data_IF_332874752310
#
_entry.id   IF_332874752310
#
_cell.length_a   1.000
_cell.length_b   1.000
_cell.length_c   1.000
_cell.angle_alpha   90.00
_cell.angle_beta   90.00
_cell.angle_gamma   90.00
#
_symmetry.space_group_name_H-M   'P 1'
#
loop_
_entity.id
_entity.type
_entity.pdbx_description
1 polymer ?
#
# COMPACT_ATOMS: atom_id res chain seq x y z
N UNK A 1 10.76 -24.65 9.28
CA UNK A 1 11.75 -23.68 10.50
C UNK A 1 10.78 -22.86 11.27
N UNK A 2 11.55 -22.43 12.27
CA UNK A 2 10.40 -21.34 13.01
C UNK A 2 10.56 -19.76 13.14
N UNK A 3 9.42 -19.58 12.51
CA UNK A 3 9.14 -18.32 11.95
C UNK A 3 8.21 -17.44 12.69
N UNK A 4 7.93 -15.98 12.71
CA UNK A 4 6.97 -15.71 13.30
C UNK A 4 6.54 -14.03 12.39
N UNK A 5 5.01 -14.14 12.64
CA UNK A 5 4.68 -12.86 12.17
C UNK A 5 5.30 -11.44 12.61
N UNK A 6 6.34 -10.64 11.66
CA UNK A 6 6.35 -9.22 12.22
C UNK A 6 5.64 -8.04 11.77
N UNK A 7 4.83 -7.15 12.53
CA UNK A 7 4.34 -6.10 12.39
C UNK A 7 5.23 -4.64 11.69
N UNK A 8 5.18 -4.79 10.88
CA UNK A 8 5.51 -3.38 10.18
C UNK A 8 4.41 -2.47 10.21
N UNK A 9 4.43 -1.08 11.31
CA UNK A 9 3.67 -0.14 11.08
C UNK A 9 4.34 0.74 10.38
N UNK A 10 3.59 1.83 9.60
CA UNK A 10 3.68 3.07 8.77
C UNK A 10 3.44 4.36 10.23
N UNK A 11 5.10 4.93 10.48
CA UNK A 11 4.84 6.36 11.09
C UNK A 11 4.77 6.84 10.83
N UNK A 12 3.11 7.38 11.03
CA UNK A 12 2.00 8.65 10.09
C UNK A 12 3.13 10.64 9.83
N UNK A 13 3.40 10.52 8.69
CA UNK A 13 4.50 11.97 8.34
C UNK A 13 3.37 13.16 8.72
N UNK A 14 4.25 13.85 9.22
CA UNK A 14 4.19 15.91 9.45
C UNK A 14 2.92 16.54 8.76
N UNK A 15 2.98 15.93 7.68
CA UNK A 15 2.01 16.58 6.67
C UNK A 15 0.39 16.12 6.95
N UNK A 16 0.09 14.86 7.52
CA UNK A 16 -1.47 14.76 7.42
C UNK A 16 -2.77 15.16 7.98
N UNK A 17 -3.40 15.00 6.66
CA UNK A 17 -4.33 16.17 6.54
C UNK A 17 -5.04 15.17 5.89
N UNK A 18 -7.03 15.75 5.74
CA UNK A 18 -8.20 15.38 5.28
C UNK A 18 -8.52 15.95 4.21
N UNK A 19 -8.12 15.57 2.81
CA UNK A 19 -8.50 16.61 1.65
C UNK A 19 -8.95 15.38 0.70
N UNK A 20 -9.93 14.49 0.81
CA UNK A 20 -11.16 13.77 -0.10
C UNK A 20 -10.58 13.03 -1.34
N UNK A 21 -9.28 12.70 -1.31
CA UNK A 21 -8.36 12.41 -2.49
C UNK A 21 -8.80 11.22 -3.19
N UNK A 22 -9.63 10.45 -2.39
CA UNK A 22 -9.88 8.72 -2.46
C UNK A 22 -11.43 8.63 -2.97
N UNK A 23 -11.83 9.14 -4.25
CA UNK A 23 -13.45 8.17 -4.46
C UNK A 23 -13.40 6.93 -4.36
N UNK A 24 -14.10 6.49 -3.46
CA UNK A 24 -14.53 4.65 -3.26
C UNK A 24 -14.23 4.54 -1.80
N UNK A 25 -13.69 5.59 -1.52
CA UNK A 25 -13.13 5.28 0.30
C UNK A 25 -14.08 6.54 0.94
N UNK A 26 -15.34 5.89 1.77
CA UNK A 26 -16.32 6.82 2.10
C UNK A 26 -15.61 7.87 3.21
N UNK A 27 -14.55 7.43 4.01
CA UNK A 27 -14.05 8.04 4.86
C UNK A 27 -13.30 9.28 4.83
N UNK A 28 -12.48 8.87 3.56
CA UNK A 28 -11.69 10.05 3.35
C UNK A 28 -12.58 10.89 2.39
N UNK A 29 -13.70 10.62 1.90
CA UNK A 29 -14.83 11.61 1.38
C UNK A 29 -15.67 12.66 2.10
N UNK A 30 -15.90 11.78 3.71
CA UNK A 30 -17.13 12.03 4.20
C UNK A 30 -15.94 13.39 5.69
N UNK A 31 -15.08 13.42 5.13
CA UNK A 31 -14.04 14.42 6.84
C UNK A 31 -12.83 14.84 5.44
N UNK A 32 -13.61 15.47 4.17
CA UNK A 32 -12.56 16.30 3.41
C UNK A 32 -12.85 17.74 4.10
N UNK A 33 -11.83 18.39 4.60
CA UNK A 33 -11.14 19.48 5.08
C UNK A 33 -11.26 19.80 6.36
N UNK A 34 -11.83 19.09 7.14
CA UNK A 34 -11.67 18.80 8.40
C UNK A 34 -10.40 18.87 9.06
N UNK A 35 -10.06 19.96 9.88
CA UNK A 35 -8.62 20.01 10.46
C UNK A 35 -8.09 18.60 11.72
N UNK A 36 -6.98 18.61 10.83
CA UNK A 36 -6.40 16.88 11.36
C UNK A 36 -5.34 17.81 12.66
N UNK A 37 -4.59 16.20 13.25
CA UNK A 37 -3.69 16.64 13.81
C UNK A 37 -2.37 15.36 13.94
N UNK A 38 -1.81 16.32 13.05
CA UNK A 38 -0.19 14.93 12.81
C UNK A 38 0.33 14.80 14.08
N UNK A 39 0.07 15.65 14.93
CA UNK A 39 0.78 14.54 16.36
C UNK A 39 0.15 13.48 17.00
N UNK A 40 -1.13 14.48 17.16
CA UNK A 40 -1.84 13.11 17.47
C UNK A 40 -1.89 11.85 17.33
N UNK A 41 -2.16 11.83 15.71
CA UNK A 41 -2.07 10.94 14.76
C UNK A 41 -1.07 10.12 14.72
N UNK A 42 0.10 10.10 14.53
CA UNK A 42 1.52 9.66 14.67
C UNK A 42 1.51 8.66 16.37
N UNK A 43 1.36 9.83 17.56
CA UNK A 43 1.21 9.18 18.82
C UNK A 43 0.21 7.96 18.85
N UNK A 44 -0.73 8.08 18.04
CA UNK A 44 -1.90 7.12 18.64
C UNK A 44 -1.29 5.89 17.55
N UNK A 45 -0.42 6.22 16.61
CA UNK A 45 0.12 5.02 15.48
C UNK A 45 1.16 4.35 16.80
N UNK A 46 1.97 4.98 17.56
CA UNK A 46 3.26 4.82 17.98
C UNK A 46 2.49 4.09 19.55
N UNK A 47 1.25 4.33 19.65
CA UNK A 47 0.62 3.92 20.99
C UNK A 47 0.64 2.37 20.39
N UNK A 48 -0.37 2.36 19.91
CA UNK A 48 -0.76 1.03 18.82
C UNK A 48 0.84 0.14 18.84
N UNK A 49 1.77 0.43 18.42
CA UNK A 49 2.59 -0.20 17.74
C UNK A 49 3.42 -1.00 19.31
N UNK A 50 3.46 -0.37 20.07
CA UNK A 50 3.94 -0.25 21.70
C UNK A 50 3.34 -1.29 22.05
N UNK A 51 1.58 -1.19 22.73
CA UNK A 51 1.13 -1.95 23.00
C UNK A 51 1.43 -3.58 22.74
N UNK A 52 1.21 -3.94 21.58
CA UNK A 52 1.40 -4.73 20.39
C UNK A 52 2.90 -5.07 21.26
N UNK A 53 3.80 -4.73 20.63
CA UNK A 53 5.35 -5.28 21.07
C UNK A 53 5.27 -5.74 22.65
N UNK A 54 4.34 -5.07 23.96
CA UNK A 54 4.76 -4.87 24.79
C UNK A 54 3.79 -6.61 25.51
N UNK A 55 2.57 -6.51 24.39
CA UNK A 55 2.04 -7.85 24.55
C UNK A 55 2.71 -9.08 23.84
N UNK A 56 4.19 -8.78 23.35
CA UNK A 56 4.59 -10.00 22.84
C UNK A 56 4.59 -10.37 21.31
N UNK A 57 3.77 -9.17 20.75
CA UNK A 57 3.83 -9.21 19.30
C UNK A 57 5.05 -8.30 18.50
N UNK A 58 6.00 -9.25 18.01
CA UNK A 58 6.76 -8.75 16.62
C UNK A 58 6.66 -7.49 16.18
N UNK A 59 7.20 -6.35 16.20
CA UNK A 59 6.57 -5.33 15.81
C UNK A 59 7.61 -4.34 15.62
N UNK A 60 7.62 -3.66 14.27
CA UNK A 60 9.05 -2.36 13.65
C UNK A 60 8.04 -1.79 13.37
N UNK A 61 8.44 -0.23 12.42
CA UNK A 61 8.45 0.58 11.91
C UNK A 61 8.68 1.04 10.84
N UNK A 62 7.72 1.82 9.71
CA UNK A 62 8.31 2.18 8.35
C UNK A 62 8.56 3.30 8.53
N UNK A 63 9.22 4.11 8.51
CA UNK A 63 9.32 6.00 8.56
C UNK A 63 8.08 6.60 7.29
N UNK A 64 7.71 8.28 7.77
CA UNK A 64 7.01 8.75 6.59
C UNK A 64 7.70 9.23 5.32
N UNK A 65 7.42 9.22 4.30
CA UNK A 65 7.94 9.95 3.04
C UNK A 65 7.96 11.31 3.12
N UNK A 66 9.04 12.27 2.17
CA UNK A 66 9.02 13.36 1.89
C UNK A 66 8.07 14.34 1.49
N UNK A 67 7.83 14.76 2.20
CA UNK A 67 5.96 16.09 2.32
C UNK A 67 6.61 17.18 2.59
N UNK A 68 5.52 18.00 1.43
CA UNK A 68 5.15 17.96 0.39
C UNK A 68 6.42 17.69 -1.16
N UNK A 69 6.20 17.04 -1.86
CA UNK A 69 7.15 16.53 -2.56
C UNK A 69 7.36 17.17 -3.55
N UNK A 70 8.21 17.95 -4.10
CA UNK A 70 8.62 19.04 -4.94
C UNK A 70 8.75 18.56 -5.74
N UNK A 71 9.76 17.71 -6.15
CA UNK A 71 10.12 16.58 -7.64
C UNK A 71 8.62 16.55 -8.39
N UNK A 72 7.71 16.04 -7.72
CA UNK A 72 6.58 16.15 -8.65
C UNK A 72 6.11 17.30 -9.08
N UNK A 73 5.37 18.71 -8.38
CA UNK A 73 5.11 19.78 -8.76
C UNK A 73 6.25 20.46 -9.89
N UNK A 74 7.65 20.34 -10.06
CA UNK A 74 8.41 20.35 -10.91
C UNK A 74 8.15 19.54 -12.53
N UNK A 75 7.65 18.55 -12.34
CA UNK A 75 7.21 17.54 -13.62
C UNK A 75 6.05 18.34 -14.18
N UNK A 76 5.55 18.50 -12.80
CA UNK A 76 3.71 19.28 -13.17
C UNK A 76 4.09 20.79 -14.24
N UNK A 77 5.23 21.20 -14.33
CA UNK A 77 6.06 22.54 -14.98
C UNK A 77 5.85 23.62 -13.95
N UNK A 78 5.88 23.16 -13.03
CA UNK A 78 6.32 24.53 -11.98
C UNK A 78 8.29 24.69 -11.52
N UNK A 79 8.61 25.75 -11.83
CA UNK A 79 9.87 25.66 -11.81
C UNK A 79 10.10 27.23 -10.62
N UNK A 80 11.66 27.14 -10.28
CA UNK A 80 12.12 28.11 -9.27
C UNK A 80 13.20 27.33 -8.14
N UNK A 81 12.65 28.00 -7.14
CA UNK A 81 13.39 27.26 -5.84
C UNK A 81 12.26 26.31 -5.29
N UNK A 82 12.46 25.60 -4.73
CA UNK A 82 11.62 24.95 -3.22
C UNK A 82 10.57 25.66 -3.08
N UNK A 83 10.84 26.87 -2.17
CA UNK A 83 9.69 28.01 -1.85
C UNK A 83 8.83 28.71 -2.78
N UNK A 84 9.71 28.61 -4.20
CA UNK A 84 8.95 29.26 -5.30
C UNK A 84 7.72 28.64 -6.12
N UNK A 85 8.81 26.98 -6.23
CA UNK A 85 7.71 26.16 -6.88
C UNK A 85 6.28 26.08 -5.25
N UNK A 86 6.74 25.79 -4.35
CA UNK A 86 5.06 26.08 -3.51
C UNK A 86 4.20 27.08 -3.44
N UNK A 87 5.08 28.32 -3.18
CA UNK A 87 4.18 29.54 -3.39
C UNK A 87 3.43 29.41 -4.95
N UNK A 88 3.96 29.45 -5.96
CA UNK A 88 3.43 29.26 -7.43
C UNK A 88 1.84 28.50 -7.51
N UNK A 89 2.49 26.86 -7.03
CA UNK A 89 1.54 25.92 -7.11
C UNK A 89 0.07 26.56 -5.86
N UNK A 90 0.85 27.05 -4.40
CA UNK A 90 -0.33 27.43 -3.74
C UNK A 90 -1.22 28.76 -4.07
N UNK A 91 -0.73 29.21 -5.21
CA UNK A 91 -1.89 30.55 -5.69
C UNK A 91 -2.21 29.75 -7.13
N UNK A 92 -1.84 29.13 -7.99
CA UNK A 92 -2.03 29.00 -9.17
C UNK A 92 -2.74 27.72 -9.30
N UNK A 93 -2.43 26.26 -8.63
CA UNK A 93 -3.21 25.40 -8.05
C UNK A 93 -3.40 24.45 -6.92
N UNK A 94 -3.86 25.16 -6.25
CA UNK A 94 -3.92 24.61 -4.71
C UNK A 94 -4.08 23.07 -4.32
N UNK A 95 -5.04 22.28 -5.45
CA UNK A 95 -4.95 21.06 -5.02
C UNK A 95 -4.12 19.99 -5.23
N UNK A 96 -3.47 20.53 -6.03
CA UNK A 96 -1.82 19.95 -5.87
C UNK A 96 -1.22 19.64 -5.02
N UNK A 97 -0.99 20.72 -4.31
CA UNK A 97 -0.47 20.42 -3.05
C UNK A 97 -0.80 19.61 -2.07
N UNK A 98 -2.13 19.42 -1.50
CA UNK A 98 -2.23 18.36 -1.43
C UNK A 98 -2.28 17.16 -1.61
N UNK A 99 -2.32 16.91 -2.96
CA UNK A 99 -1.99 16.36 -3.29
C UNK A 99 -0.13 15.22 -3.57
N UNK A 100 0.62 15.94 -3.33
CA UNK A 100 1.86 16.03 -2.99
C UNK A 100 2.27 15.81 -1.55
N UNK A 101 1.32 16.20 -0.71
CA UNK A 101 1.45 16.31 1.06
C UNK A 101 0.61 15.79 1.36
N UNK A 102 -0.29 14.58 0.87
CA UNK A 102 -1.05 13.35 1.75
C UNK A 102 0.48 12.91 2.80
N UNK A 103 0.09 12.74 3.73
CA UNK A 103 0.50 11.28 4.61
C UNK A 103 0.32 10.06 4.34
N UNK A 104 -0.89 9.84 3.17
CA UNK A 104 -0.82 8.49 2.59
C UNK A 104 0.29 7.09 2.86
N UNK A 105 1.94 7.30 2.58
CA UNK A 105 2.27 6.65 2.78
C UNK A 105 2.16 5.33 4.28
N UNK A 106 1.14 6.14 5.68
CA UNK A 106 1.32 5.78 6.33
C UNK A 106 0.57 4.36 6.31
N UNK A 107 -0.25 3.88 5.38
CA UNK A 107 -0.94 2.92 5.30
C UNK A 107 -0.10 2.25 4.72
N UNK A 108 0.81 1.59 5.37
CA UNK A 108 1.91 0.02 4.64
C UNK A 108 1.15 -1.16 4.66
N UNK A 109 -0.30 -1.47 4.68
CA UNK A 109 -0.70 -2.25 3.96
C UNK A 109 -0.82 -2.41 2.52
N UNK A 110 -0.41 -1.30 1.90
CA UNK A 110 -0.44 -0.90 0.82
C UNK A 110 0.84 -0.58 0.30
N UNK A 111 1.94 -1.04 1.08
CA UNK A 111 3.32 -0.60 0.74
C UNK A 111 4.08 -1.41 -0.37
N UNK A 112 3.87 -2.91 -0.16
CA UNK A 112 3.83 -4.18 -0.84
C UNK A 112 3.04 -5.16 -0.76
N UNK A 113 2.98 -5.91 -1.48
CA UNK A 113 2.94 -7.84 -0.95
C UNK A 113 4.24 -8.55 -0.98
N UNK A 114 3.83 -9.31 -0.25
CA UNK A 114 4.92 -10.12 0.86
C UNK A 114 4.59 -11.37 0.54
N UNK A 115 5.87 -12.19 0.32
CA UNK A 115 5.80 -13.68 -0.17
C UNK A 115 6.92 -14.56 0.95
N UNK A 116 6.43 -14.71 2.33
CA UNK A 116 7.20 -15.80 3.55
C UNK A 116 8.29 -16.54 2.27
N UNK A 117 9.99 -16.62 3.01
CA UNK A 117 10.67 -18.05 2.50
C UNK A 117 9.82 -18.93 2.55
N UNK A 118 9.09 -19.54 2.78
CA UNK A 118 8.50 -20.83 2.95
C UNK A 118 7.32 -21.31 1.76
N UNK A 119 7.11 -20.22 1.12
CA UNK A 119 6.15 -20.42 0.06
C UNK A 119 6.99 -20.13 -1.43
N UNK A 120 8.10 -19.48 -1.15
CA UNK A 120 8.78 -18.70 -2.40
C UNK A 120 9.83 -20.12 -2.99
N UNK A 121 10.33 -19.98 -4.20
CA UNK A 121 10.29 -20.98 -5.23
C UNK A 121 12.08 -21.17 -5.30
N UNK A 122 12.90 -19.89 -4.29
CA UNK A 122 14.27 -19.73 -3.96
C UNK A 122 14.65 -19.51 -2.63
N UNK A 123 13.31 -19.81 -1.69
CA UNK A 123 13.78 -19.75 -0.19
C UNK A 123 13.96 -18.62 0.44
N UNK A 124 13.70 -17.55 -0.62
CA UNK A 124 14.11 -15.89 0.47
C UNK A 124 12.56 -15.38 0.31
N UNK A 125 12.54 -14.64 1.17
CA UNK A 125 11.23 -13.41 1.48
C UNK A 125 11.47 -12.84 0.21
N UNK A 126 10.16 -12.32 -0.62
CA UNK A 126 9.83 -11.51 -1.43
C UNK A 126 9.16 -10.42 -1.25
N UNK A 127 9.19 -9.79 -1.55
CA UNK A 127 8.32 -7.97 -1.28
C UNK A 127 8.39 -7.03 -2.67
N UNK A 128 7.27 -7.49 -3.47
CA UNK A 128 6.93 -6.32 -4.08
C UNK A 128 6.12 -4.98 -4.03
N UNK A 129 6.60 -4.35 -4.37
CA UNK A 129 6.08 -2.62 -4.38
C UNK A 129 4.92 -2.06 -5.04
N UNK A 130 4.23 -2.02 -4.50
CA UNK A 130 2.01 -1.85 -5.04
C UNK A 130 2.47 -0.38 -5.65
N UNK A 131 2.10 -0.38 -6.79
CA UNK A 131 1.93 1.16 -7.93
C UNK A 131 1.47 1.86 -7.36
N UNK A 132 -0.09 1.46 -6.62
CA UNK A 132 -0.76 2.25 -6.17
C UNK A 132 -1.82 3.13 -6.98
N UNK A 133 -1.61 2.69 -8.41
CA UNK A 133 -1.85 3.47 -9.94
C UNK A 133 -3.33 4.11 -9.57
N UNK A 134 -4.28 3.72 -9.15
CA UNK A 134 -5.67 4.35 -8.93
C UNK A 134 -5.59 6.02 -8.17
N UNK A 135 -4.99 5.89 -7.21
CA UNK A 135 -5.00 7.51 -6.50
C UNK A 135 -3.53 7.90 -6.76
N UNK A 136 -3.28 9.19 -7.99
CA UNK A 136 -2.33 10.04 -7.67
C UNK A 136 -1.26 10.10 -6.76
N UNK A 137 -2.25 10.57 -5.79
CA UNK A 137 -1.16 10.77 -4.52
C UNK A 137 -0.67 9.98 -3.84
N UNK A 138 -1.50 8.37 -4.24
CA UNK A 138 -0.45 7.08 -3.84
C UNK A 138 0.28 7.07 -4.52
N UNK A 139 0.14 6.43 -6.31
CA UNK A 139 0.62 6.03 -6.97
C UNK A 139 2.23 7.01 -6.89
N UNK A 140 2.86 8.54 -6.41
CA UNK A 140 3.53 8.68 -5.89
C UNK A 140 4.71 8.23 -4.78
N UNK A 141 4.35 7.06 -4.19
CA UNK A 141 4.68 6.51 -3.00
C UNK A 141 5.93 5.48 -3.18
N UNK A 142 5.26 4.78 -4.65
CA UNK A 142 5.86 3.27 -5.37
C UNK A 142 8.14 3.53 -5.04
N UNK A 143 8.65 4.93 -5.27
CA UNK A 143 9.55 4.93 -5.89
C UNK A 143 10.60 5.27 -4.61
N UNK A 144 9.87 5.79 -3.46
CA UNK A 144 10.34 5.80 -1.71
C UNK A 144 10.14 4.59 -0.91
N UNK A 145 8.72 3.99 -1.39
CA UNK A 145 8.47 2.73 -0.46
C UNK A 145 9.52 1.91 -1.13
N UNK A 146 9.87 1.98 -2.15
CA UNK A 146 11.27 1.06 -2.62
C UNK A 146 12.49 1.23 -1.58
N UNK A 147 12.86 2.25 -1.85
CA UNK A 147 13.96 2.86 -1.47
C UNK A 147 14.14 2.70 0.07
N UNK A 148 12.97 2.74 1.20
CA UNK A 148 12.86 2.21 2.59
C UNK A 148 12.85 0.74 2.21
N UNK A 149 12.02 -0.37 1.76
CA UNK A 149 12.09 -1.45 2.09
C UNK A 149 13.54 -2.16 1.81
N UNK A 150 14.30 -1.63 0.92
CA UNK A 150 15.65 -2.06 0.44
C UNK A 150 16.48 -1.42 1.67
N UNK A 151 16.37 -0.23 2.39
CA UNK A 151 17.19 -0.24 3.60
C UNK A 151 16.61 -1.01 4.63
N UNK A 152 15.59 -1.38 5.18
CA UNK A 152 14.89 -2.33 6.05
C UNK A 152 15.45 -3.50 5.93
N UNK A 153 15.08 -4.07 4.90
CA UNK A 153 15.22 -5.26 4.32
C UNK A 153 16.81 -5.66 3.25
N UNK A 154 17.53 -5.24 3.95
CA UNK A 154 19.18 -5.14 3.19
C UNK A 154 20.03 -5.99 2.98
N UNK A 155 19.47 -7.28 3.83
CA UNK A 155 20.07 -8.76 3.33
C UNK A 155 19.79 -8.84 2.47
N UNK A 156 20.58 -9.23 0.95
CA UNK A 156 20.37 -9.24 -0.22
C UNK A 156 20.21 -11.34 -0.25
N UNK A 157 20.93 -11.32 0.50
CA UNK A 157 21.07 -13.19 0.76
C UNK A 157 19.62 -13.53 1.22
N UNK A 158 18.89 -12.50 2.09
CA UNK A 158 17.41 -13.19 2.68
C UNK A 158 15.76 -12.60 1.84
N UNK A 159 16.50 -11.23 1.32
CA UNK A 159 15.18 -10.74 0.78
C UNK A 159 15.34 -10.23 -0.80
N UNK A 160 14.77 -9.87 -1.10
CA UNK A 160 14.62 -10.26 -2.59
C UNK A 160 12.76 -9.04 -2.93
N UNK A 161 13.65 -8.01 -2.74
CA UNK A 161 12.87 -6.51 -3.06
C UNK A 161 12.58 -5.87 -4.59
N UNK A 162 11.30 -5.74 -5.46
CA UNK A 162 10.91 -6.38 -6.53
C UNK A 162 10.49 -4.95 -6.39
N UNK A 163 10.64 -4.00 -7.87
CA UNK A 163 10.19 -2.74 -8.30
C UNK A 163 8.15 -2.98 -8.33
N UNK A 164 7.75 -2.09 -8.10
CA UNK A 164 6.19 -1.72 -8.60
C UNK A 164 6.27 -2.30 -10.36
N UNK A 165 4.94 -3.01 -9.77
CA UNK A 165 4.76 -3.23 -11.78
C UNK A 165 3.95 -1.61 -12.43
N UNK A 166 4.17 -1.71 -13.80
CA UNK A 166 4.37 -0.37 -14.62
C UNK A 166 3.23 0.12 -14.09
N UNK A 167 3.01 1.44 -14.41
CA UNK A 167 1.99 2.18 -13.87
C UNK A 167 0.77 2.86 -15.13
N UNK A 168 0.10 1.95 -15.20
CA UNK A 168 -1.08 1.68 -15.85
C UNK A 168 -2.35 1.24 -15.52
N UNK A 169 -3.35 1.83 -15.60
CA UNK A 169 -5.50 0.80 -14.87
C UNK A 169 -4.69 -0.49 -15.41
N UNK A 170 -4.67 -1.11 -16.14
CA UNK A 170 -4.89 -2.61 -16.43
C UNK A 170 -3.53 -3.39 -15.21
N UNK A 171 -2.52 -2.97 -14.39
CA UNK A 171 -1.83 -3.34 -13.54
C UNK A 171 -2.15 -2.62 -12.47
N UNK A 172 -3.22 -2.62 -12.34
CA UNK A 172 -3.58 -1.92 -10.93
C UNK A 172 -3.44 -2.54 -9.77
N UNK A 173 -2.15 -2.27 -8.34
CA UNK A 173 -1.96 -2.82 -7.29
C UNK A 173 -1.85 -1.98 -6.26
N UNK A 174 -2.88 -2.96 -5.23
CA UNK A 174 -2.58 -2.02 -3.95
C UNK A 174 -2.28 -2.78 -2.61
N UNK A 175 -1.07 -4.10 -3.24
CA UNK A 175 -0.29 -4.11 -2.31
C UNK A 175 -1.07 -5.14 -1.56
N UNK A 176 -0.79 -5.55 -0.19
CA UNK A 176 -1.40 -6.14 0.83
C UNK A 176 -2.66 -6.54 1.54
N UNK A 177 -3.31 -5.07 1.39
CA UNK A 177 -4.24 -4.99 1.40
C UNK A 177 -5.16 -5.90 0.57
N UNK A 178 -5.08 -6.38 -0.18
CA UNK A 178 -5.93 -7.73 -0.86
C UNK A 178 -5.08 -8.82 -1.18
N UNK A 179 -3.94 -8.86 -0.20
CA UNK A 179 -3.28 -10.54 -0.44
C UNK A 179 -3.61 -10.83 1.29
N UNK A 180 -3.91 -12.29 1.72
CA UNK A 180 -4.04 -12.88 2.62
C UNK A 180 -3.19 -14.02 2.42
N UNK A 181 -2.78 -14.73 3.74
CA UNK A 181 -2.12 -15.96 3.83
C UNK A 181 -2.68 -16.73 4.99
N UNK A 182 -3.00 -18.27 4.25
CA UNK A 182 -3.66 -19.08 5.36
C UNK A 182 -2.84 -20.62 5.16
N UNK A 183 -2.80 -20.85 6.64
CA UNK A 183 -1.94 -22.36 6.71
C UNK A 183 -2.10 -22.61 8.00
N UNK A 184 -0.69 -23.58 8.45
CA UNK A 184 -0.62 -24.00 9.84
C UNK A 184 0.41 -23.12 10.64
N UNK A 185 1.05 -23.05 11.40
CA UNK A 185 2.49 -22.39 11.61
C UNK A 185 2.87 -21.36 10.73
N UNK A 186 3.47 -20.17 10.94
CA UNK A 186 3.71 -18.82 10.02
C UNK A 186 4.70 -19.38 8.99
N UNK A 187 5.63 -20.19 9.55
CA UNK A 187 6.97 -21.10 9.25
C UNK A 187 7.02 -22.19 8.35
N UNK A 188 5.72 -22.66 8.12
CA UNK A 188 5.18 -23.75 6.91
C UNK A 188 4.84 -23.25 5.31
N UNK A 189 4.65 -24.22 4.47
CA UNK A 189 4.50 -23.35 3.73
C UNK A 189 3.14 -23.27 3.53
N UNK A 190 2.20 -22.03 3.30
CA UNK A 190 0.85 -21.65 3.25
C UNK A 190 0.35 -21.52 2.05
N UNK A 191 -1.01 -21.26 2.12
CA UNK A 191 -1.21 -20.83 0.85
C UNK A 191 -2.00 -19.11 0.64
N UNK A 192 -1.40 -18.63 -0.26
CA UNK A 192 -1.63 -17.03 -0.33
C UNK A 192 -2.94 -17.06 -1.23
N UNK A 193 -4.21 -16.11 -0.60
CA UNK A 193 -4.84 -15.66 -1.78
C UNK A 193 -5.24 -14.31 -1.81
N UNK A 194 -4.87 -14.09 -3.47
CA UNK A 194 -4.78 -12.71 -4.15
C UNK A 194 -6.58 -12.74 -4.43
N UNK A 195 -6.81 -11.11 -3.98
CA UNK A 195 -7.91 -10.73 -3.98
C UNK A 195 -7.91 -9.89 -4.90
N UNK A 196 -9.23 -9.48 -6.13
CA UNK A 196 -8.96 -8.22 -6.95
C UNK A 196 -10.19 -7.75 -7.24
N UNK A 197 -10.76 -6.56 -7.87
CA UNK A 197 -12.09 -5.94 -8.37
C UNK A 197 -12.50 -5.82 -9.77
N UNK A 198 -11.21 -6.41 -10.42
CA UNK A 198 -11.65 -6.73 -11.82
C UNK A 198 -10.56 -7.45 -12.72
N UNK A 199 -10.62 -8.02 -14.01
CA UNK A 199 -9.94 -8.43 -14.62
C UNK A 199 -10.51 -8.00 -15.95
N UNK A 200 -9.35 -8.29 -17.42
CA UNK A 200 -10.20 -7.62 -18.35
C UNK A 200 -10.71 -9.16 -19.17
N UNK A 201 -11.77 -8.83 -19.79
CA UNK A 201 -12.50 -9.63 -20.45
C UNK A 201 -13.58 -10.17 -19.38
N UNK A 202 -13.81 -9.60 -18.20
CA UNK A 202 -14.89 -10.08 -17.37
C UNK A 202 -15.83 -8.86 -16.74
N UNK A 203 -16.88 -8.86 -17.53
CA UNK A 203 -17.85 -8.10 -17.35
C UNK A 203 -18.59 -7.57 -15.85
N UNK A 204 -18.60 -8.52 -14.34
CA UNK A 204 -18.47 -8.79 -13.34
C UNK A 204 -17.34 -7.29 -12.69
N UNK A 205 -17.91 -6.20 -12.19
CA UNK A 205 -16.68 -5.28 -11.88
C UNK A 205 -17.76 -4.39 -11.23
N UNK A 206 -17.36 -3.41 -10.54
CA UNK A 206 -17.88 -2.12 -9.66
C UNK A 206 -18.18 -0.94 -10.47
N UNK A 207 -19.67 -0.73 -10.67
CA UNK A 207 -20.33 0.06 -11.15
C UNK A 207 -20.41 1.69 -10.70
N UNK A 208 -19.89 1.63 -9.60
CA UNK A 208 -20.03 3.10 -8.33
C UNK A 208 -18.50 3.54 -8.19
N UNK A 209 -18.00 2.64 -7.65
CA UNK A 209 -16.93 2.96 -6.73
C UNK A 209 -15.53 1.99 -7.70
N UNK A 210 -14.41 2.22 -7.61
CA UNK A 210 -13.18 1.78 -8.79
C UNK A 210 -13.01 0.63 -8.21
N UNK A 211 -12.77 -0.37 -8.63
CA UNK A 211 -11.86 -1.50 -8.68
C UNK A 211 -10.44 -1.16 -8.77
N UNK A 212 -9.48 -0.51 -7.42
CA UNK A 212 -8.09 -0.66 -7.43
C UNK A 212 -7.11 -1.95 -8.26
N UNK A 213 -7.79 -2.85 -7.21
CA UNK A 213 -6.56 -4.07 -7.69
C UNK A 213 -7.23 -4.69 -9.07
N UNK A 214 -6.32 -4.93 -10.09
CA UNK A 214 -7.05 -5.84 -10.96
C UNK A 214 -5.91 -6.99 -10.66
N UNK A 215 -6.60 -8.47 -11.85
CA UNK A 215 -6.34 -10.03 -11.49
C UNK A 215 -4.84 -9.94 -12.16
N UNK A 216 -4.82 -9.08 -13.16
CA UNK A 216 -3.18 -9.34 -13.72
C UNK A 216 -2.61 -8.49 -13.03
N UNK A 217 -2.47 -7.87 -12.28
CA UNK A 217 -1.81 -7.10 -11.32
C UNK A 217 -1.36 -8.21 -10.08
N UNK A 218 -2.09 -9.05 -9.52
CA UNK A 218 -1.76 -9.75 -8.50
C UNK A 218 -1.19 -11.20 -9.19
N UNK A 219 -1.69 -11.70 -10.44
CA UNK A 219 -0.96 -12.86 -11.37
C UNK A 219 0.56 -12.26 -11.66
N UNK A 220 0.85 -10.83 -11.74
CA UNK A 220 2.28 -10.55 -11.83
C UNK A 220 2.72 -10.39 -10.96
N UNK A 221 2.26 -10.33 -9.67
CA UNK A 221 3.09 -10.08 -8.24
C UNK A 221 3.35 -11.50 -7.92
N UNK A 222 2.50 -12.47 -8.05
CA UNK A 222 2.41 -13.77 -7.97
C UNK A 222 3.66 -14.16 -8.33
N UNK A 223 4.09 -14.20 -9.88
CA UNK A 223 5.37 -14.32 -10.17
C UNK A 223 6.60 -13.66 -9.95
N UNK A 224 6.48 -12.78 -9.45
CA UNK A 224 7.70 -11.37 -8.93
C UNK A 224 8.33 -11.73 -7.80
N UNK A 225 7.55 -12.63 -6.83
CA UNK A 225 7.42 -12.87 -5.44
C UNK A 225 7.70 -14.95 -5.73
N UNK A 226 7.78 -15.15 -6.54
CA UNK A 226 8.42 -16.67 -6.60
C UNK A 226 6.89 -17.78 -6.06
N UNK A 227 6.18 -17.29 -5.77
CA UNK A 227 5.43 -18.31 -5.07
C UNK A 227 5.19 -19.12 -5.74
N UNK A 228 5.14 -20.13 -4.79
CA UNK A 228 4.99 -22.13 -5.20
C UNK A 228 3.79 -21.45 -6.39
N UNK A 229 3.82 -21.92 -7.18
CA UNK A 229 2.01 -21.80 -8.06
C UNK A 229 1.27 -22.95 -7.29
N UNK A 230 1.21 -24.15 -6.60
CA UNK A 230 0.36 -25.32 -5.64
C UNK A 230 -0.22 -24.14 -4.36
N UNK A 231 0.54 -23.24 -4.29
CA UNK A 231 0.14 -22.45 -3.29
C UNK A 231 -0.71 -20.72 -3.70
N UNK A 232 -1.19 -20.54 -4.54
CA UNK A 232 -1.60 -19.38 -4.73
C UNK A 232 -3.42 -19.47 -5.40
N UNK A 233 -4.26 -18.80 -4.65
CA UNK A 233 -5.53 -18.77 -5.80
C UNK A 233 -5.61 -17.25 -5.92
N UNK A 234 -6.72 -17.11 -6.28
CA UNK A 234 -7.24 -15.66 -6.80
C UNK A 234 -8.36 -15.86 -7.08
N UNK A 235 -9.11 -14.90 -5.89
CA UNK A 235 -10.62 -14.68 -5.83
C UNK A 235 -10.95 -13.28 -6.34
N UNK A 236 -11.80 -13.04 -6.83
CA UNK A 236 -12.90 -11.80 -7.25
C UNK A 236 -13.36 -11.05 -5.88
N UNK A 237 -12.82 -10.00 -5.45
CA UNK A 237 -14.32 -9.88 -4.55
C UNK A 237 -15.31 -9.20 -5.43
N UNK A 238 -16.58 -9.31 -4.52
CA UNK A 238 -17.98 -9.09 -4.61
C UNK A 238 -17.89 -7.52 -4.87
N UNK A 239 -18.18 -7.03 -6.47
CA UNK A 239 -18.37 -6.35 -6.76
C UNK A 239 -19.19 -5.28 -5.84
N UNK A 240 -20.61 -5.24 -5.31
CA UNK A 240 -21.44 -5.02 -4.48
C UNK A 240 -20.95 -4.06 -3.60
N UNK A 241 -20.03 -4.38 -3.05
CA UNK A 241 -19.02 -4.63 -1.42
C UNK A 241 -18.23 -3.00 -2.02
N UNK A 242 -17.45 -3.51 -2.87
CA UNK A 242 -17.09 -2.15 -3.43
C UNK A 242 -17.72 -1.32 -4.08
N UNK A 243 -18.90 -1.04 -4.55
CA UNK A 243 -19.96 0.27 -4.32
C UNK A 243 -20.56 0.81 -3.20
N UNK A 244 -20.26 -0.01 -1.96
CA UNK A 244 -20.22 0.02 -0.98
C UNK A 244 -19.49 0.84 0.04
N UNK A 245 -18.27 0.50 -0.63
CA UNK A 245 -16.90 1.47 -0.37
C UNK A 245 -15.51 0.36 0.57
N UNK A 246 -15.56 -0.64 0.07
CA UNK A 246 -15.04 -1.40 0.64
C UNK A 246 -13.57 -1.36 -0.34
N UNK A 247 -13.00 -0.75 -0.75
CA UNK A 247 -12.08 -0.35 -1.27
C UNK A 247 -10.96 -1.19 -1.57
N UNK A 248 -10.96 -1.82 -0.57
CA UNK A 248 -9.55 -2.99 -0.38
C UNK A 248 -10.03 -4.23 0.40
N UNK A 249 -10.00 -5.23 0.36
CA UNK A 249 -10.23 -6.60 1.03
C UNK A 249 -9.90 -6.14 2.44
N UNK A 250 -9.06 -5.88 2.88
CA UNK A 250 -8.54 -5.81 4.40
C UNK A 250 -10.00 -5.03 5.15
N UNK A 251 -11.05 -4.27 4.17
CA UNK A 251 -12.50 -3.91 4.78
C UNK A 251 -13.07 -4.32 5.08
N UNK A 252 -13.04 -5.56 4.98
CA UNK A 252 -14.36 -6.78 4.86
C UNK A 252 -14.05 -8.42 5.11
N UNK A 253 -12.34 -8.20 5.02
CA UNK A 253 -11.88 -9.28 5.25
C UNK A 253 -10.65 -9.68 5.25
N UNK A 254 -9.79 -10.53 6.64
CA UNK A 254 -8.50 -10.74 7.45
C UNK A 254 -8.52 -11.90 7.34
N UNK A 255 -7.27 -12.75 7.15
CA UNK A 255 -6.85 -13.57 7.46
C UNK A 255 -5.68 -14.00 8.48
N UNK A 256 -5.39 -15.20 9.43
CA UNK A 256 -4.76 -15.04 10.02
C UNK A 256 -3.83 -16.75 10.50
N UNK A 257 -3.25 -17.24 10.63
CA UNK A 257 -2.80 -18.51 10.86
C UNK A 257 -2.65 -19.26 9.68
#
# INVERSE_FOLDING_TARGET
MNAWEVNFDGLVGLTHHYAGLSFGNEASTRHRFQVSNPRLAAKQGLLKMKALADAGFPQAVIPPHERPFIPVLRQLGFSGSDEQVLEKVARQAPHWLSSVSSASPMWVANAATIAPSADTLDGKVHLTVANLNNKFHRSLEAPVTESLLKAIFNDEEKFTVHSALPQVALLGDEGAANHNRLGGHYGEPGMQLFVYGREEGNDTRPSRYPARQTREASEAVARLNQVNPQQVIFAQQNPDVIDQGVFHNDVIAVSNR
#
